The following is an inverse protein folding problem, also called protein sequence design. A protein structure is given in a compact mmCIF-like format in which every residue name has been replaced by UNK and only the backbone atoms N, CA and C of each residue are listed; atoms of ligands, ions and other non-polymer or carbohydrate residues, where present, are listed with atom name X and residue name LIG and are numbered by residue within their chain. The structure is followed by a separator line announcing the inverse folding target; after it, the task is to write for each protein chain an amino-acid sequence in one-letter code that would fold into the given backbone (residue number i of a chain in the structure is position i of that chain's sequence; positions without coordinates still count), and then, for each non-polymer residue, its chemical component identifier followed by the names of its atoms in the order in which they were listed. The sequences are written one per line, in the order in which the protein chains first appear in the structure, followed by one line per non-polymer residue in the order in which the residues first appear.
data_IF_135733843879
#
_entry.id   IF_135733843879
#
_cell.length_a   1.000
_cell.length_b   1.000
_cell.length_c   1.000
_cell.angle_alpha   90.00
_cell.angle_beta   90.00
_cell.angle_gamma   90.00
#
_symmetry.space_group_name_H-M   'P 1'
#
loop_
_entity.id
_entity.type
_entity.pdbx_description
1 polymer ?
#
# COMPACT_ATOMS: atom_id res chain seq x y z
N UNK A 1 -7.53 22.51 -8.93
CA UNK A 1 -7.27 21.49 -7.29
C UNK A 1 -5.75 21.68 -8.28
N UNK A 2 -4.35 21.75 -7.06
CA UNK A 2 -3.50 21.06 -7.00
C UNK A 2 -3.34 19.33 -7.07
N UNK A 3 -3.36 19.19 -7.94
CA UNK A 3 -2.55 17.37 -7.95
C UNK A 3 -1.32 17.15 -7.35
N UNK A 4 -1.82 16.58 -6.47
CA UNK A 4 -0.36 16.26 -5.16
C UNK A 4 0.49 15.61 -5.97
N UNK A 5 1.41 15.86 -6.17
CA UNK A 5 3.03 14.33 -6.50
C UNK A 5 2.48 13.22 -5.98
N UNK A 6 2.81 12.64 -6.57
CA UNK A 6 2.66 10.86 -6.61
C UNK A 6 3.72 10.99 -5.91
N UNK A 7 4.42 10.59 -4.24
CA UNK A 7 5.64 9.89 -3.85
C UNK A 7 5.89 8.46 -4.95
N UNK A 8 7.44 8.65 -4.85
CA UNK A 8 8.07 7.39 -5.28
C UNK A 8 8.83 6.40 -4.46
N UNK A 9 8.43 5.60 -3.89
CA UNK A 9 8.77 4.90 -3.01
C UNK A 9 9.69 3.57 -3.69
N UNK A 10 10.77 3.03 -2.87
CA UNK A 10 11.35 1.94 -3.51
C UNK A 10 10.74 0.88 -3.94
N UNK A 11 11.26 0.57 -4.84
CA UNK A 11 10.16 -1.33 -5.14
C UNK A 11 11.67 -2.22 -4.06
N UNK A 12 10.94 -3.05 -3.47
CA UNK A 12 11.61 -4.34 -2.73
C UNK A 12 11.86 -4.86 -3.81
N UNK A 13 13.78 -5.29 -3.94
CA UNK A 13 14.06 -6.23 -5.28
C UNK A 13 14.18 -7.54 -4.82
N UNK A 14 13.80 -7.93 -3.54
CA UNK A 14 13.53 -8.91 -2.61
C UNK A 14 12.46 -9.62 -1.90
N UNK A 15 11.91 -10.57 -1.67
CA UNK A 15 10.95 -10.67 -1.30
C UNK A 15 11.06 -11.16 0.57
N UNK A 16 10.32 -11.36 1.01
CA UNK A 16 10.33 -11.85 2.40
C UNK A 16 11.32 -13.05 2.64
N UNK A 17 12.31 -12.86 3.64
CA UNK A 17 13.35 -13.77 4.49
C UNK A 17 13.06 -15.13 4.11
N UNK A 18 11.85 -15.39 4.79
CA UNK A 18 11.10 -16.08 5.52
C UNK A 18 10.58 -16.94 4.00
N UNK A 19 11.06 -18.37 3.99
CA UNK A 19 9.86 -19.11 2.78
C UNK A 19 8.82 -19.01 2.70
N UNK A 20 8.01 -19.36 3.73
CA UNK A 20 6.68 -19.38 3.85
C UNK A 20 6.06 -17.84 3.74
N UNK A 21 6.56 -16.58 3.91
CA UNK A 21 5.91 -15.83 3.22
C UNK A 21 6.03 -15.08 2.24
N UNK A 22 7.69 -15.83 1.13
CA UNK A 22 7.58 -15.68 -0.02
C UNK A 22 6.70 -16.38 -0.88
N UNK A 23 6.26 -17.66 0.08
CA UNK A 23 5.22 -18.18 -1.31
C UNK A 23 4.18 -17.51 -1.06
N UNK A 24 4.08 -16.56 -0.07
CA UNK A 24 2.48 -15.57 -0.07
C UNK A 24 2.20 -14.85 -0.85
N UNK A 25 3.64 -14.27 -1.28
CA UNK A 25 4.06 -12.71 -2.16
C UNK A 25 2.64 -12.63 -3.21
N UNK A 26 2.63 -13.73 -3.92
CA UNK A 26 1.48 -13.42 -5.04
C UNK A 26 -0.15 -13.14 -4.67
N UNK A 27 -0.40 -13.71 -3.56
CA UNK A 27 -1.30 -13.42 -2.49
C UNK A 27 -1.50 -12.19 -1.84
N UNK A 28 -0.39 -11.71 -0.95
CA UNK A 28 -0.38 -10.51 -0.55
C UNK A 28 -0.22 -9.09 -1.28
N UNK A 29 0.08 -9.50 -2.85
CA UNK A 29 0.43 -8.60 -3.95
C UNK A 29 -1.35 -8.42 -4.11
N UNK A 30 -1.65 -9.52 -4.54
CA UNK A 30 -3.32 -9.41 -4.85
C UNK A 30 -4.54 -8.91 -4.25
N UNK A 31 -4.37 -8.98 -3.01
CA UNK A 31 -5.18 -8.76 -1.84
C UNK A 31 -4.91 -7.18 -1.84
N UNK A 32 -3.53 -6.78 -1.59
CA UNK A 32 -3.15 -5.33 -1.62
C UNK A 32 -3.69 -4.51 -2.40
N UNK A 33 -3.18 -4.63 -3.59
CA UNK A 33 -4.15 -4.16 -5.22
C UNK A 33 -5.26 -4.14 -5.13
N UNK A 34 -6.19 -4.77 -4.98
CA UNK A 34 -7.03 -5.11 -4.85
C UNK A 34 -7.51 -4.19 -3.38
N UNK A 35 -6.93 -4.22 -2.39
CA UNK A 35 -7.59 -3.20 -1.23
C UNK A 35 -7.36 -1.53 -1.33
N UNK A 36 -6.18 -1.68 -2.31
CA UNK A 36 -5.89 0.18 -2.26
C UNK A 36 -6.55 0.17 -4.10
N UNK A 37 -7.30 0.11 -4.72
CA UNK A 37 -8.07 -0.01 -6.03
C UNK A 37 -9.57 -0.25 -5.59
N UNK A 38 -9.91 -0.80 -4.44
CA UNK A 38 -11.46 -0.72 -4.37
C UNK A 38 -11.50 -0.36 -3.11
N UNK A 39 -11.02 -0.75 -1.42
CA UNK A 39 -11.37 -0.73 -0.69
C UNK A 39 -11.13 0.87 -0.20
N UNK A 40 -10.06 1.35 -0.63
CA UNK A 40 -9.65 2.90 -0.19
C UNK A 40 -10.54 3.92 -0.95
N UNK A 41 -11.37 3.87 -2.50
CA UNK A 41 -12.14 4.66 -3.15
C UNK A 41 -13.36 4.63 -2.12
N UNK A 42 -13.72 3.33 -1.78
CA UNK A 42 -15.21 3.12 -0.66
C UNK A 42 -15.01 4.08 0.46
N UNK A 43 -14.04 4.06 1.06
CA UNK A 43 -13.58 4.69 2.34
C UNK A 43 -13.50 6.37 2.07
N UNK A 44 -13.08 6.72 1.39
CA UNK A 44 -13.07 7.82 1.14
C UNK A 44 -14.06 8.34 0.49
N UNK A 45 -14.95 7.93 -0.63
CA UNK A 45 -16.52 7.94 -1.05
C UNK A 45 -16.95 8.21 0.66
N UNK A 46 -17.09 7.11 1.15
CA UNK A 46 -18.00 7.64 2.64
C UNK A 46 -17.43 8.69 3.57
N UNK A 47 -16.19 9.16 3.18
CA UNK A 47 -15.55 9.99 4.27
C UNK A 47 -15.47 9.66 5.66
N UNK A 48 -15.27 8.56 5.71
CA UNK A 48 -14.85 7.98 6.81
C UNK A 48 -12.97 7.61 7.41
N UNK A 49 -13.44 9.16 8.13
CA UNK A 49 -12.08 9.77 8.95
C UNK A 49 -11.28 8.46 10.01
N UNK A 50 -12.19 7.74 10.59
CA UNK A 50 -12.16 6.29 11.29
C UNK A 50 -11.33 5.39 11.00
N UNK A 51 -11.66 5.02 9.94
CA UNK A 51 -11.72 3.48 8.50
C UNK A 51 -10.55 4.28 8.10
N UNK A 52 -10.66 5.31 7.26
CA UNK A 52 -9.11 6.09 6.81
C UNK A 52 -7.85 5.44 7.61
N UNK A 53 -7.73 6.26 9.23
CA UNK A 53 -7.05 5.44 9.96
C UNK A 53 -6.46 4.43 10.25
N UNK A 54 -7.59 3.28 10.53
CA UNK A 54 -7.46 1.87 10.17
C UNK A 54 -6.81 1.46 9.22
N UNK A 55 -7.18 1.72 7.75
CA UNK A 55 -6.57 1.52 6.67
C UNK A 55 -4.57 1.74 6.62
N UNK A 56 -4.68 2.95 7.38
CA UNK A 56 -3.15 3.13 7.19
C UNK A 56 -2.09 2.70 8.76
N UNK A 57 -3.19 2.14 9.30
CA UNK A 57 -2.63 0.83 10.67
C UNK A 57 -2.16 -0.44 10.15
N UNK A 58 -3.42 -0.71 8.76
CA UNK A 58 -3.73 -2.03 8.42
C UNK A 58 -2.06 -2.34 7.61
N UNK A 59 -2.14 -1.30 6.54
CA UNK A 59 -0.84 -0.80 5.60
C UNK A 59 0.39 -1.54 6.17
N UNK A 60 0.35 -0.18 7.56
CA UNK A 60 2.15 -0.31 8.38
C UNK A 60 2.26 -1.77 8.78
N UNK A 61 0.85 -2.53 9.38
CA UNK A 61 1.09 -3.73 10.31
C UNK A 61 1.57 -5.08 9.06
N UNK A 62 0.66 -5.09 8.22
CA UNK A 62 1.26 -5.67 7.01
C UNK A 62 2.36 -5.47 6.43
N UNK A 63 2.67 -4.64 5.78
CA UNK A 63 4.22 -4.66 5.27
C UNK A 63 4.89 -5.07 5.96
N UNK A 64 5.20 -4.42 7.75
CA UNK A 64 5.81 -5.03 8.31
C UNK A 64 6.02 -6.07 8.80
N UNK A 65 5.06 -7.26 8.68
CA UNK A 65 4.74 -8.83 9.16
C UNK A 65 5.64 -9.44 7.51
N UNK A 66 5.52 -8.93 6.28
CA UNK A 66 6.29 -9.23 5.04
C UNK A 66 7.18 -8.89 4.85
N UNK A 67 8.62 -7.91 5.72
CA UNK A 67 9.27 -7.57 6.03
C UNK A 67 9.55 -6.25 5.33
N UNK A 68 8.78 -5.87 4.84
CA UNK A 68 8.47 -4.63 4.04
C UNK A 68 9.03 -3.14 4.57
N UNK A 69 10.38 -3.26 5.59
CA UNK A 69 10.07 -1.88 6.27
C UNK A 69 10.43 -1.01 5.85
N UNK A 70 10.83 -0.26 4.58
CA UNK A 70 10.93 0.81 3.90
C UNK A 70 9.41 1.24 3.67
N UNK A 71 8.45 0.43 3.02
CA UNK A 71 7.31 0.57 2.86
C UNK A 71 6.62 0.85 4.20
N UNK A 72 6.26 -0.05 4.84
CA UNK A 72 5.57 0.48 6.18
C UNK A 72 5.26 1.35 6.93
N UNK A 73 6.54 2.52 6.95
CA UNK A 73 6.17 3.77 7.51
C UNK A 73 5.01 4.95 6.65
N UNK A 74 4.82 4.58 5.43
CA UNK A 74 3.81 4.80 4.33
C UNK A 74 2.16 4.89 4.91
N UNK A 75 2.41 3.46 5.76
CA UNK A 75 1.17 3.34 6.41
C UNK A 75 1.11 4.16 7.58
N UNK A 76 2.13 4.72 8.69
CA UNK A 76 1.89 5.86 9.71
C UNK A 76 1.81 7.05 8.55
N UNK A 77 2.32 7.41 7.32
CA UNK A 77 1.79 8.42 6.70
C UNK A 77 -0.11 8.55 6.35
N UNK A 78 0.09 7.60 6.25
CA UNK A 78 -1.84 7.45 5.92
C UNK A 78 -2.27 7.87 7.02
N UNK A 79 -2.27 7.52 8.26
CA UNK A 79 -2.67 7.60 9.43
C UNK A 79 -2.52 8.92 10.08
N UNK A 80 -1.12 9.65 9.66
CA UNK A 80 -1.25 10.97 9.55
C UNK A 80 -1.83 11.98 8.31
N UNK A 81 -2.19 11.88 7.29
CA UNK A 81 -3.25 12.59 6.35
C UNK A 81 -4.68 12.13 6.97
N UNK A 82 -4.77 10.89 7.59
CA UNK A 82 -6.15 10.91 8.17
C UNK A 82 -6.55 11.73 9.28
N UNK A 83 -5.55 11.96 10.57
CA UNK A 83 -5.57 12.98 11.33
C UNK A 83 -5.60 14.40 10.85
N UNK A 84 -4.81 14.51 9.97
CA UNK A 84 -5.42 16.13 9.62
C UNK A 84 -6.11 16.31 8.39
N UNK A 85 -7.16 15.20 8.06
CA UNK A 85 -8.47 15.02 6.98
C UNK A 85 -7.81 15.39 5.61
N UNK A 86 -6.55 14.93 5.93
CA UNK A 86 -5.61 15.11 4.08
C UNK A 86 -6.34 14.25 3.18
N UNK A 87 -7.10 13.58 2.37
CA UNK A 87 -7.59 12.87 1.48
C UNK A 87 -6.61 12.85 0.61
N UNK A 88 -6.68 14.15 -0.17
CA UNK A 88 -6.02 13.91 -1.51
C UNK A 88 -4.06 13.67 -1.02
N UNK A 89 -3.66 13.83 0.35
CA UNK A 89 -1.88 13.62 0.86
C UNK A 89 -2.35 11.76 0.36
N UNK A 90 -3.32 11.46 1.09
CA UNK A 90 -3.00 9.91 1.24
C UNK A 90 -3.74 9.32 -0.33
N UNK A 91 -4.41 10.08 -1.22
CA UNK A 91 -4.81 9.46 -2.29
C UNK A 91 -3.05 9.45 -3.03
N UNK A 92 -2.48 10.32 -2.91
CA UNK A 92 -0.73 10.47 -3.87
C UNK A 92 -0.48 9.41 -3.00
N UNK A 93 -0.54 9.20 -1.96
CA UNK A 93 0.89 8.06 -1.27
C UNK A 93 0.11 6.57 -2.00
N UNK A 94 -0.90 6.18 -1.69
CA UNK A 94 -1.98 5.50 -2.17
C UNK A 94 -1.60 4.49 -3.31
N UNK A 95 -1.76 5.81 -4.34
CA UNK A 95 -1.67 5.64 -5.67
C UNK A 95 0.54 5.22 -5.64
N UNK A 96 1.04 5.67 -5.00
CA UNK A 96 2.26 5.68 -4.49
C UNK A 96 3.27 3.74 -4.34
N UNK A 97 2.15 3.77 -3.35
CA UNK A 97 2.27 2.10 -2.87
C UNK A 97 1.55 1.80 -3.95
N UNK A 98 0.72 1.74 -5.05
CA UNK A 98 0.04 0.75 -5.90
C UNK A 98 1.25 0.43 -6.55
N UNK A 99 1.75 1.49 -7.42
CA UNK A 99 3.33 1.46 -8.42
C UNK A 99 3.81 0.68 -7.99
N UNK A 100 4.33 0.23 -6.66
CA UNK A 100 5.41 -0.34 -5.92
C UNK A 100 4.55 -2.00 -5.97
N UNK A 101 3.78 -2.47 -5.60
CA UNK A 101 2.74 -3.27 -5.65
C UNK A 101 2.67 -3.94 -7.50
N UNK A 102 2.41 -3.12 -8.27
CA UNK A 102 2.50 -3.42 -9.83
C UNK A 102 4.09 -3.96 -10.05
N UNK A 103 5.18 -3.20 -9.70
CA UNK A 103 6.57 -3.02 -9.94
C UNK A 103 6.93 -4.70 -9.60
N UNK A 104 6.30 -5.01 -8.19
CA UNK A 104 6.81 -6.23 -7.15
C UNK A 104 6.16 -7.03 -8.25
N UNK A 105 4.60 -7.55 -8.76
CA UNK A 105 4.08 -7.95 -9.60
C UNK A 105 4.98 -8.60 -10.82
N UNK A 106 5.40 -7.39 -11.86
CA UNK A 106 6.11 -7.83 -12.55
C UNK A 106 7.38 -8.47 -12.22
N UNK A 107 7.90 -8.54 -11.15
CA UNK A 107 9.14 -9.18 -10.74
C UNK A 107 8.82 -10.68 -10.64
N UNK A 108 7.54 -11.07 -10.11
CA UNK A 108 7.13 -12.19 -9.92
C UNK A 108 7.69 -13.12 -11.13
N UNK A 109 8.26 -14.32 -10.64
CA UNK A 109 8.17 -15.70 -11.81
C UNK A 109 6.99 -16.43 -12.13
N UNK A 110 6.22 -15.67 -13.00
CA UNK A 110 4.98 -16.66 -13.36
C UNK A 110 3.86 -15.59 -14.11
N UNK A 111 3.79 -14.35 -15.03
CA UNK A 111 2.84 -14.16 -15.96
C UNK A 111 3.59 -13.47 -16.89
N UNK A 112 4.53 -14.51 -17.27
CA UNK A 112 4.87 -14.78 -19.39
C UNK A 112 4.22 -16.40 -19.71
N UNK A 113 3.33 -16.59 -19.52
CA UNK A 113 3.39 -18.23 -20.40
C UNK A 113 1.70 -18.05 -20.94
#
# INVERSE_FOLDING_TARGET
MPNRSIPTYPVPTGGPADPVLADLMPEFITLWTKDLTVTWPEIRERGDIEEFHRFGHTIKGSFLQFGFRDLSPIGRDVMSDAENGDWEGADARIQGLLNVLNAMKEQLPGENS
#
